data_IF_531281619258
#
_entry.id   IF_531281619258
#
_cell.length_a   1.000
_cell.length_b   1.000
_cell.length_c   1.000
_cell.angle_alpha   90.00
_cell.angle_beta   90.00
_cell.angle_gamma   90.00
#
_symmetry.space_group_name_H-M   'P 1'
#
loop_
_entity.id
_entity.type
_entity.pdbx_description
1 polymer ?
#
# COMPACT_ATOMS: atom_id res chain seq x y z
N UNK A 1 -13.40 4.50 12.62
CA UNK A 1 -12.57 4.71 11.46
C UNK A 1 -12.14 3.67 10.55
N UNK A 2 -11.12 2.62 11.14
CA UNK A 2 -10.62 1.53 10.85
C UNK A 2 -11.84 0.96 9.52
N UNK A 3 -13.40 0.68 10.02
CA UNK A 3 -14.43 0.29 8.93
C UNK A 3 -14.66 0.79 7.21
N UNK A 4 -14.15 2.15 7.55
CA UNK A 4 -14.55 3.02 6.53
C UNK A 4 -13.37 3.03 5.76
N UNK A 5 -11.96 2.94 6.52
CA UNK A 5 -10.52 2.58 5.68
C UNK A 5 -10.81 0.87 5.01
N UNK A 6 -11.18 0.20 5.47
CA UNK A 6 -11.20 -1.14 4.90
C UNK A 6 -12.26 -1.40 3.41
N UNK A 7 -12.97 -0.11 3.50
CA UNK A 7 -13.82 0.10 2.58
C UNK A 7 -13.56 0.88 1.01
N UNK A 8 -12.37 1.38 1.81
CA UNK A 8 -12.34 2.78 0.78
C UNK A 8 -11.18 2.13 -0.48
N UNK A 9 -11.69 1.89 -1.62
CA UNK A 9 -10.51 1.73 -2.52
C UNK A 9 -9.22 1.55 -2.73
N UNK A 10 -8.40 0.92 -2.11
CA UNK A 10 -6.82 0.74 -2.23
C UNK A 10 -6.31 1.88 -1.96
N UNK A 11 -4.74 2.28 -1.52
CA UNK A 11 -4.21 3.42 -0.98
C UNK A 11 -4.41 4.51 -2.61
N UNK A 12 -4.28 3.68 -3.90
CA UNK A 12 -3.71 4.65 -5.15
C UNK A 12 -5.49 5.71 -5.20
N UNK A 13 -6.65 4.89 -5.49
CA UNK A 13 -7.92 5.77 -5.37
C UNK A 13 -8.06 6.41 -4.11
N UNK A 14 -7.82 6.33 -3.00
CA UNK A 14 -7.78 7.29 -1.65
C UNK A 14 -6.66 8.47 -2.20
N UNK A 15 -6.04 8.40 -2.54
CA UNK A 15 -4.68 8.83 -3.20
C UNK A 15 -5.06 10.01 -4.20
N UNK A 16 -5.91 9.52 -4.91
CA UNK A 16 -6.38 10.21 -6.14
C UNK A 16 -7.67 11.06 -5.97
N UNK A 17 -8.32 10.30 -5.49
CA UNK A 17 -9.64 11.46 -4.36
C UNK A 17 -8.87 12.75 -3.65
N UNK A 18 -7.96 12.33 -3.01
CA UNK A 18 -7.79 13.70 -1.93
C UNK A 18 -6.78 14.57 -2.81
N UNK A 19 -6.10 13.73 -3.84
CA UNK A 19 -5.30 15.12 -4.68
C UNK A 19 -6.75 15.56 -5.98
N UNK A 20 -7.69 15.21 -6.13
CA UNK A 20 -8.60 15.63 -6.88
C UNK A 20 -8.85 17.19 -5.99
N UNK A 21 -9.76 16.33 -5.03
CA UNK A 21 -10.16 18.04 -4.09
C UNK A 21 -9.35 18.62 -3.81
N UNK A 22 -7.74 18.52 -3.55
CA UNK A 22 -7.36 19.23 -2.97
C UNK A 22 -6.93 20.03 -4.09
N UNK A 23 -6.89 19.78 -5.49
CA UNK A 23 -6.76 20.44 -6.57
C UNK A 23 -7.75 21.92 -7.02
N UNK A 24 -9.29 21.04 -6.43
CA UNK A 24 -10.67 21.97 -6.34
C UNK A 24 -10.50 23.39 -5.34
N UNK A 25 -9.76 22.43 -4.23
CA UNK A 25 -9.52 23.40 -2.95
C UNK A 25 -9.33 24.65 -3.58
N UNK A 26 -7.67 24.67 -4.16
CA UNK A 26 -6.94 25.75 -4.39
C UNK A 26 -7.64 26.36 -5.54
N UNK A 27 -8.22 25.83 -6.59
CA UNK A 27 -9.23 26.64 -7.58
C UNK A 27 -10.23 27.23 -6.70
N UNK A 28 -10.59 27.54 -5.41
CA UNK A 28 -11.65 28.45 -4.70
C UNK A 28 -13.01 27.76 -4.89
N UNK A 29 -12.72 26.51 -5.07
CA UNK A 29 -14.18 26.21 -5.15
C UNK A 29 -14.72 25.41 -3.96
N UNK A 30 -16.13 25.22 -4.07
CA UNK A 30 -16.66 25.21 -2.56
C UNK A 30 -16.68 23.52 -2.25
N UNK A 31 -17.06 23.19 -1.01
CA UNK A 31 -17.14 21.64 -0.59
C UNK A 31 -17.90 20.31 -1.77
N UNK A 32 -18.69 21.10 -2.51
CA UNK A 32 -19.21 20.44 -3.52
C UNK A 32 -18.28 20.38 -4.62
N UNK A 33 -17.48 21.50 -4.90
CA UNK A 33 -16.91 21.61 -6.35
C UNK A 33 -15.32 20.12 -6.06
N UNK A 34 -15.54 20.36 -4.67
CA UNK A 34 -14.25 19.59 -3.97
C UNK A 34 -14.71 18.00 -4.33
N UNK A 35 -16.06 17.65 -3.74
CA UNK A 35 -16.16 16.13 -3.38
C UNK A 35 -16.33 15.44 -5.18
N UNK A 36 -16.99 16.89 -6.67
CA UNK A 36 -16.69 16.32 -7.74
C UNK A 36 -15.49 16.10 -8.11
N UNK A 37 -14.24 17.18 -7.79
CA UNK A 37 -13.45 17.20 -8.01
C UNK A 37 -12.67 15.70 -8.02
N UNK A 38 -12.80 15.23 -6.44
CA UNK A 38 -12.28 14.17 -6.10
C UNK A 38 -12.79 13.07 -6.98
N UNK A 39 -13.95 12.84 -7.35
CA UNK A 39 -15.03 12.11 -8.02
C UNK A 39 -13.83 11.40 -9.36
N UNK A 40 -14.03 12.75 -10.25
CA UNK A 40 -13.76 13.20 -11.59
C UNK A 40 -11.83 12.45 -11.34
N UNK A 41 -11.34 12.82 -10.34
CA UNK A 41 -9.70 12.63 -10.27
C UNK A 41 -9.79 10.80 -10.17
N UNK A 42 -10.45 10.52 -9.01
CA UNK A 42 -10.41 8.86 -9.17
C UNK A 42 -11.12 8.42 -10.83
N UNK A 43 -12.43 8.92 -11.62
CA UNK A 43 -12.98 7.94 -12.60
C UNK A 43 -11.86 8.48 -13.43
N UNK A 44 -11.21 10.03 -13.79
CA UNK A 44 -10.04 9.53 -14.86
C UNK A 44 -8.83 9.07 -14.49
N UNK A 45 -8.27 8.71 -13.86
CA UNK A 45 -6.85 7.83 -13.14
C UNK A 45 -7.08 6.94 -13.09
N UNK A 46 -8.17 6.52 -12.33
CA UNK A 46 -8.13 4.61 -12.23
C UNK A 46 -9.68 3.85 -13.65
N UNK A 47 -10.10 4.68 -13.86
CA UNK A 47 -11.14 4.08 -15.03
C UNK A 47 -10.36 3.39 -16.46
N UNK A 48 -9.35 3.97 -17.00
CA UNK A 48 -8.83 3.41 -18.16
C UNK A 48 -8.18 1.85 -17.57
N UNK A 49 -7.10 2.10 -16.18
CA UNK A 49 -7.11 0.92 -15.95
C UNK A 49 -8.11 -0.38 -15.56
N UNK A 50 -9.16 0.34 -14.81
CA UNK A 50 -9.99 -0.73 -14.67
C UNK A 50 -11.04 -1.11 -15.90
N UNK A 51 -11.07 -0.36 -17.38
CA UNK A 51 -11.31 -1.33 -18.35
C UNK A 51 -10.39 -1.65 -18.83
N UNK A 52 -9.36 -1.57 -18.90
CA UNK A 52 -8.16 -2.61 -19.01
C UNK A 52 -8.16 -4.02 -18.20
N UNK A 53 -8.32 -3.77 -17.20
CA UNK A 53 -8.63 -5.30 -16.30
C UNK A 53 -9.85 -6.00 -16.62
N UNK A 54 -11.12 -5.20 -16.71
CA UNK A 54 -12.58 -5.77 -17.53
C UNK A 54 -12.25 -6.40 -18.59
N UNK A 55 -11.51 -5.67 -19.74
CA UNK A 55 -11.70 -6.22 -20.76
C UNK A 55 -10.19 -7.74 -21.08
N UNK A 56 -9.19 -7.89 -20.02
CA UNK A 56 -8.35 -8.51 -19.67
C UNK A 56 -8.95 -9.70 -19.01
N UNK A 57 -10.07 -9.93 -18.25
CA UNK A 57 -10.74 -10.83 -16.95
C UNK A 57 -11.33 -11.82 -17.84
N UNK A 58 -12.36 -11.61 -18.74
CA UNK A 58 -12.78 -12.96 -19.37
C UNK A 58 -12.03 -13.57 -20.18
N UNK A 59 -10.78 -13.10 -20.96
CA UNK A 59 -9.97 -13.77 -21.68
C UNK A 59 -8.98 -14.68 -20.47
N UNK A 60 -8.99 -14.10 -19.18
CA UNK A 60 -7.76 -14.82 -18.46
C UNK A 60 -7.04 -16.17 -18.30
N UNK A 61 -8.75 -17.06 -18.35
CA UNK A 61 -8.91 -18.62 -18.59
C UNK A 61 -8.27 -19.21 -19.52
N UNK A 62 -8.52 -18.54 -21.11
CA UNK A 62 -7.76 -18.82 -21.86
C UNK A 62 -6.03 -18.60 -21.78
N UNK A 63 -5.78 -17.59 -21.53
CA UNK A 63 -4.01 -17.07 -21.65
C UNK A 63 -3.66 -17.76 -20.53
N UNK A 64 -4.54 -18.58 -19.14
CA UNK A 64 -3.70 -19.39 -18.67
C UNK A 64 -3.42 -20.84 -19.16
N UNK A 65 -4.24 -20.97 -20.33
CA UNK A 65 -3.80 -22.30 -20.87
C UNK A 65 -2.99 -22.49 -21.58
N UNK A 66 -1.81 -21.49 -22.06
CA UNK A 66 -0.90 -20.62 -22.76
C UNK A 66 0.63 -21.19 -21.78
N UNK A 67 1.11 -22.02 -21.99
CA UNK A 67 2.37 -23.00 -21.17
C UNK A 67 3.46 -21.37 -20.80
N UNK A 68 3.61 -20.48 -21.64
CA UNK A 68 4.88 -19.87 -21.59
C UNK A 68 4.19 -18.48 -20.69
N UNK A 69 3.03 -18.21 -20.91
CA UNK A 69 2.64 -17.22 -20.02
C UNK A 69 2.07 -17.46 -18.39
N UNK A 70 1.91 -18.70 -18.33
CA UNK A 70 1.87 -19.49 -17.44
C UNK A 70 3.50 -19.68 -16.34
N UNK A 71 4.24 -19.85 -17.00
CA UNK A 71 6.00 -19.31 -16.89
C UNK A 71 6.49 -18.58 -15.99
N UNK A 72 6.13 -17.07 -17.22
CA UNK A 72 5.76 -15.80 -16.61
C UNK A 72 5.38 -15.75 -15.50
N UNK A 73 4.29 -15.99 -15.47
CA UNK A 73 3.53 -15.91 -14.08
C UNK A 73 4.29 -16.07 -12.73
N UNK A 74 5.02 -17.93 -12.90
CA UNK A 74 5.75 -17.58 -12.21
C UNK A 74 7.00 -16.38 -11.72
N UNK A 75 7.63 -16.18 -12.59
CA UNK A 75 8.84 -15.45 -12.75
C UNK A 75 8.31 -14.16 -11.85
N UNK A 76 6.90 -13.53 -12.69
CA UNK A 76 6.73 -12.28 -11.64
C UNK A 76 6.44 -12.37 -10.10
N UNK A 77 5.46 -13.72 -9.87
CA UNK A 77 5.93 -13.72 -8.36
C UNK A 77 7.10 -14.11 -7.82
N UNK A 78 8.40 -14.61 -8.57
CA UNK A 78 9.49 -14.76 -8.00
C UNK A 78 10.54 -13.35 -7.87
N UNK A 79 10.05 -12.31 -8.86
CA UNK A 79 10.67 -10.68 -8.97
C UNK A 79 9.73 -10.16 -7.50
N UNK A 80 8.38 -10.13 -7.41
CA UNK A 80 7.74 -9.56 -6.31
C UNK A 80 8.29 -9.73 -5.02
N UNK A 81 8.81 -11.21 -4.95
CA UNK A 81 9.26 -11.68 -3.35
C UNK A 81 10.86 -11.15 -4.08
N UNK A 82 11.63 -10.99 -4.55
CA UNK A 82 13.07 -10.13 -4.86
C UNK A 82 13.04 -8.95 -4.27
N UNK A 83 11.66 -8.11 -4.62
CA UNK A 83 11.56 -6.58 -4.28
C UNK A 83 11.42 -6.59 -2.82
N UNK A 84 10.58 -7.62 -2.35
CA UNK A 84 9.91 -7.60 -1.04
C UNK A 84 11.77 -7.55 0.08
N UNK A 85 12.14 -8.25 -0.32
CA UNK A 85 13.42 -8.82 -0.19
C UNK A 85 14.32 -7.38 -0.38
N UNK A 86 14.21 -7.15 -1.70
CA UNK A 86 15.61 -5.77 -1.51
C UNK A 86 14.78 -4.66 -0.56
N UNK A 87 13.38 -4.35 -0.55
CA UNK A 87 12.99 -3.32 0.23
C UNK A 87 13.17 -3.06 1.53
N UNK A 88 13.29 -4.67 2.43
CA UNK A 88 13.93 -5.14 3.16
C UNK A 88 15.51 -4.67 3.76
N UNK A 89 16.25 -5.08 3.12
CA UNK A 89 17.58 -4.55 2.78
C UNK A 89 17.73 -3.06 2.92
N UNK A 90 16.76 -2.21 1.99
CA UNK A 90 17.02 -0.68 1.88
C UNK A 90 16.64 -0.53 3.37
N UNK A 91 15.02 -0.95 4.03
CA UNK A 91 14.87 -0.46 5.02
C UNK A 91 15.82 -0.61 5.84
N UNK A 92 16.83 -1.53 6.22
CA UNK A 92 17.84 -2.11 7.38
C UNK A 92 19.54 -1.12 7.38
N UNK A 93 19.03 -1.10 5.80
CA UNK A 93 20.64 -0.05 5.82
C UNK A 93 20.76 1.38 5.98
N UNK A 94 19.81 1.67 6.84
CA UNK A 94 20.14 2.99 7.01
C UNK A 94 19.92 3.22 8.88
N UNK A 95 19.88 1.82 9.44
CA UNK A 95 19.94 1.61 11.27
C UNK A 95 21.21 1.12 11.48
N UNK A 96 22.14 0.84 10.82
CA UNK A 96 23.28 1.02 10.94
C UNK A 96 23.44 -0.47 11.70
N UNK A 97 24.98 -0.73 12.57
CA UNK A 97 24.88 -1.99 13.20
C UNK A 97 25.08 -1.34 14.35
N UNK A 98 23.65 -0.50 14.88
CA UNK A 98 23.47 -0.37 16.25
C UNK A 98 22.88 -2.03 16.94
N UNK A 99 23.43 -2.00 17.98
CA UNK A 99 23.04 -3.21 18.52
C UNK A 99 21.97 -3.16 19.44
N UNK A 100 21.51 -1.96 19.74
CA UNK A 100 20.12 -1.20 20.27
C UNK A 100 19.18 -1.91 19.48
N UNK A 101 19.44 -0.81 17.91
CA UNK A 101 18.10 -0.77 17.33
C UNK A 101 18.01 -2.49 16.73
N UNK A 102 19.08 -2.69 16.08
CA UNK A 102 18.86 -4.18 15.92
C UNK A 102 18.01 -5.13 17.34
N UNK A 103 18.25 -5.04 18.04
CA UNK A 103 17.81 -5.21 19.43
C UNK A 103 16.08 -4.91 19.51
N UNK A 104 15.98 -3.73 19.09
CA UNK A 104 14.36 -2.98 19.17
C UNK A 104 13.68 -4.11 18.06
N UNK A 105 14.50 -3.53 16.64
CA UNK A 105 13.90 -4.50 15.73
C UNK A 105 13.26 -5.56 15.69
N UNK A 106 14.83 -6.94 16.82
CA UNK A 106 14.23 -7.99 16.33
C UNK A 106 13.20 -8.53 18.02
N UNK A 107 12.84 -7.61 18.92
CA UNK A 107 12.20 -7.28 19.76
C UNK A 107 10.36 -7.28 19.30
N UNK A 108 10.45 -6.39 18.88
CA UNK A 108 9.11 -5.96 17.97
C UNK A 108 9.03 -6.76 16.93
N UNK A 109 9.37 -7.00 16.04
CA UNK A 109 9.55 -8.15 15.38
C UNK A 109 8.74 -9.73 15.96
N UNK A 110 9.51 -9.79 16.85
CA UNK A 110 8.92 -11.14 17.84
C UNK A 110 7.62 -11.08 18.52
N UNK A 111 7.18 -9.73 18.79
CA UNK A 111 5.61 -9.66 19.74
C UNK A 111 4.94 -9.67 18.21
N UNK A 112 5.52 -9.12 17.11
CA UNK A 112 4.32 -9.13 16.59
C UNK A 112 4.01 -10.10 15.61
N UNK A 113 4.72 -11.04 15.31
CA UNK A 113 4.68 -12.41 15.26
C UNK A 113 4.40 -13.56 16.17
N UNK A 114 3.79 -13.14 17.26
CA UNK A 114 3.80 -14.51 18.57
C UNK A 114 2.68 -13.78 19.53
N UNK A 115 2.20 -12.43 19.24
CA UNK A 115 1.38 -11.64 19.92
C UNK A 115 0.02 -11.10 18.56
N UNK A 116 -1.32 -11.61 18.62
CA UNK A 116 -2.34 -10.69 18.14
C UNK A 116 -2.37 -9.40 18.09
N UNK A 117 -1.57 -8.88 18.59
CA UNK A 117 -1.75 -7.25 18.85
C UNK A 117 -2.11 -6.29 17.89
N UNK A 118 -2.73 -5.81 17.39
CA UNK A 118 -2.69 -5.05 16.08
C UNK A 118 -1.66 -4.16 16.42
N UNK A 119 -1.25 -3.91 14.94
CA UNK A 119 0.27 -2.89 15.20
C UNK A 119 0.33 -1.31 15.42
N UNK A 120 -1.19 -1.06 15.36
CA UNK A 120 -0.11 0.33 15.67
C UNK A 120 -0.40 0.65 17.20
N UNK A 121 -0.75 -0.22 17.83
CA UNK A 121 -0.68 -0.02 19.74
C UNK A 121 0.97 -0.27 19.83
N UNK A 122 1.34 -1.01 19.00
CA UNK A 122 2.89 -1.58 18.92
C UNK A 122 4.10 -0.41 18.45
N UNK A 123 3.06 0.39 17.68
CA UNK A 123 3.98 1.85 17.40
C UNK A 123 4.00 2.85 18.53
N UNK A 124 2.50 2.88 18.95
CA UNK A 124 2.77 3.92 19.62
C UNK A 124 4.00 3.53 20.85
N UNK A 125 3.27 2.41 21.32
CA UNK A 125 4.46 2.05 22.73
C UNK A 125 6.22 2.19 22.61
N UNK A 126 6.35 2.04 20.84
CA UNK A 126 7.83 2.03 20.58
C UNK A 126 7.99 3.68 20.79
N UNK A 127 6.92 4.50 19.97
CA UNK A 127 6.96 5.75 19.97
C UNK A 127 7.37 6.25 21.62
N UNK A 128 6.14 5.87 22.35
CA UNK A 128 6.48 6.51 24.04
C UNK A 128 8.21 5.69 24.71
N UNK A 129 8.22 4.24 24.39
CA UNK A 129 9.97 4.54 24.94
C UNK A 129 10.90 5.06 24.14
N UNK A 130 10.59 5.34 23.13
CA UNK A 130 12.04 6.12 22.07
C UNK A 130 11.89 7.31 22.55
N UNK A 131 10.17 8.57 23.73
CA UNK A 131 10.55 9.77 23.80
C UNK A 131 11.30 9.81 25.36
N UNK A 132 11.21 8.33 26.01
CA UNK A 132 11.71 8.13 27.47
C UNK A 132 13.13 7.63 27.11
N UNK A 133 13.88 7.29 26.19
CA UNK A 133 15.30 7.23 26.59
C UNK A 133 15.91 8.39 25.41
#
# INVERSE_FOLDING_TARGET
>A
GFALQQILPGPTFSFTSYLGALSMKQGGYDVVGQAMGGFLAVLGINLPGLILVLFIVPFWNDLKKITRIKQSLSGINAVGVGFIFAAFILLVKPIGFDFTAIGILLTTFLILRFTKLSPPFIVLAGVVLGYLI
#
